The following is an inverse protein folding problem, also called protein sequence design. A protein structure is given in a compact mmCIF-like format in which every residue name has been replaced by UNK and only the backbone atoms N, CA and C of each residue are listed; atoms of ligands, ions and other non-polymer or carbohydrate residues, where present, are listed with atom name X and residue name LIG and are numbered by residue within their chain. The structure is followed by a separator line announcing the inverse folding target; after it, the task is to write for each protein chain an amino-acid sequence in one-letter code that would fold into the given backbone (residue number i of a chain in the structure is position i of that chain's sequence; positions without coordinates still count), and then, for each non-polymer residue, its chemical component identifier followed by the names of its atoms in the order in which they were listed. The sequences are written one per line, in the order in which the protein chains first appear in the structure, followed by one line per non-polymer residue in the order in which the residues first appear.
data_IF_492225556223
#
_entry.id   IF_492225556223
#
_cell.length_a   1.000
_cell.length_b   1.000
_cell.length_c   1.000
_cell.angle_alpha   90.00
_cell.angle_beta   90.00
_cell.angle_gamma   90.00
#
_symmetry.space_group_name_H-M   'P 1'
#
loop_
_entity.id
_entity.type
_entity.pdbx_description
1 polymer ?
#
# COMPACT_ATOMS: atom_id res chain seq x y z
N UNK A 1 -27.32 0.43 19.62
CA UNK A 1 -27.29 -0.45 18.44
C UNK A 1 -27.79 0.47 17.11
N UNK A 2 -27.09 0.84 16.07
CA UNK A 2 -27.35 1.68 15.20
C UNK A 2 -27.25 1.02 13.87
N UNK A 3 -28.60 0.81 13.24
CA UNK A 3 -28.82 0.31 11.65
C UNK A 3 -28.81 1.24 10.31
N UNK A 4 -27.53 1.29 9.79
CA UNK A 4 -27.41 2.27 8.43
C UNK A 4 -28.14 1.35 7.65
N UNK A 5 -29.01 1.64 6.29
CA UNK A 5 -29.11 0.90 5.28
C UNK A 5 -27.79 0.98 3.94
N UNK A 6 -27.77 -0.32 3.84
CA UNK A 6 -26.30 -0.40 2.98
C UNK A 6 -26.19 0.70 1.88
N UNK A 7 -27.52 1.54 1.25
CA UNK A 7 -27.54 2.32 0.48
C UNK A 7 -26.70 3.42 1.14
N UNK A 8 -26.92 3.74 2.09
CA UNK A 8 -26.49 5.26 2.76
C UNK A 8 -24.95 5.17 3.15
N UNK A 9 -24.49 3.62 2.98
CA UNK A 9 -22.78 3.72 3.29
C UNK A 9 -22.19 3.95 2.28
N UNK A 10 -21.33 5.23 2.74
CA UNK A 10 -19.94 5.64 1.43
C UNK A 10 -19.13 5.38 1.83
N UNK A 11 -18.23 4.84 0.65
CA UNK A 11 -16.93 4.57 1.06
C UNK A 11 -16.10 6.33 1.45
N UNK A 12 -15.26 5.56 2.54
CA UNK A 12 -14.12 6.33 3.02
C UNK A 12 -13.38 7.02 2.17
N UNK A 13 -12.77 8.26 1.90
CA UNK A 13 -11.83 9.11 1.61
C UNK A 13 -10.88 8.09 2.09
N UNK A 14 -10.78 8.04 3.51
CA UNK A 14 -9.47 7.42 3.84
C UNK A 14 -9.54 5.81 4.42
N UNK A 15 -8.66 5.26 3.56
CA UNK A 15 -9.23 3.76 4.45
C UNK A 15 -7.99 2.65 4.55
N UNK A 16 -7.73 2.38 6.00
CA UNK A 16 -7.24 1.51 6.59
C UNK A 16 -7.41 0.35 6.19
N UNK A 17 -6.76 -0.79 5.23
CA UNK A 17 -7.17 -2.03 5.32
C UNK A 17 -5.70 -2.96 5.46
N UNK A 18 -6.55 -4.24 6.11
CA UNK A 18 -4.96 -4.69 5.90
C UNK A 18 -5.82 -6.01 5.51
N UNK A 19 -4.92 -6.68 4.07
CA UNK A 19 -5.27 -7.49 3.01
C UNK A 19 -4.14 -9.15 3.81
N UNK A 20 -5.29 -10.43 4.36
CA UNK A 20 -4.26 -11.70 4.63
C UNK A 20 -4.67 -12.24 4.00
N UNK A 21 -4.04 -13.11 3.69
CA UNK A 21 -4.12 -14.52 2.96
C UNK A 21 -3.11 -15.58 2.83
N UNK A 22 -3.69 -16.79 2.51
CA UNK A 22 -1.98 -17.73 2.28
C UNK A 22 -1.70 -17.50 1.04
N UNK A 23 -0.42 -17.69 1.37
CA UNK A 23 0.69 -17.43 0.38
C UNK A 23 0.26 -17.82 -1.41
N UNK A 24 0.71 -17.31 -2.11
CA UNK A 24 -0.02 -17.37 -3.96
C UNK A 24 -1.07 -16.67 -3.91
N UNK A 25 -2.19 -16.56 -3.29
CA UNK A 25 -3.73 -16.04 -3.29
C UNK A 25 -3.72 -14.27 -3.54
N UNK A 26 -2.44 -13.58 -4.27
CA UNK A 26 -2.25 -12.67 -4.79
C UNK A 26 -2.33 -11.26 -3.89
N UNK A 27 -2.13 -11.65 -2.11
CA UNK A 27 -2.03 -10.59 -1.45
C UNK A 27 -1.29 -9.25 -2.06
N UNK A 28 -0.12 -8.95 -2.32
CA UNK A 28 1.00 -8.49 -3.16
C UNK A 28 0.20 -8.11 -4.35
N UNK A 29 -0.54 -8.85 -4.97
CA UNK A 29 -0.76 -8.29 -6.29
C UNK A 29 -1.75 -7.53 -6.04
N UNK A 30 -2.60 -7.57 -4.98
CA UNK A 30 -3.71 -6.21 -5.20
C UNK A 30 -2.73 -5.00 -5.28
N UNK A 31 -1.94 -4.31 -4.38
CA UNK A 31 -0.95 -3.28 -5.12
C UNK A 31 -1.35 -2.88 -6.34
N UNK A 32 -0.67 -3.65 -7.02
CA UNK A 32 -0.77 -3.37 -8.69
C UNK A 32 -2.10 -3.15 -9.23
N UNK A 33 -3.23 -3.88 -8.63
CA UNK A 33 -4.38 -3.33 -9.03
C UNK A 33 -5.12 -2.16 -8.48
N UNK A 34 -4.62 -1.32 -7.58
CA UNK A 34 -5.43 -0.08 -6.82
C UNK A 34 -5.60 1.02 -8.28
N UNK A 35 -6.07 1.45 -8.27
CA UNK A 35 -6.48 2.76 -9.13
C UNK A 35 -5.46 3.84 -9.04
N UNK A 36 -4.90 4.77 -10.00
CA UNK A 36 -3.56 5.40 -9.53
C UNK A 36 -2.81 5.14 -9.17
N UNK A 37 -1.75 5.88 -8.96
CA UNK A 37 -0.42 5.99 -8.33
C UNK A 37 -0.12 5.37 -7.19
N UNK A 38 0.70 4.17 -6.67
CA UNK A 38 0.70 3.61 -5.53
C UNK A 38 2.42 3.82 -4.97
N UNK A 39 2.57 4.16 -3.68
CA UNK A 39 3.69 4.04 -3.52
C UNK A 39 3.56 2.70 -2.81
N UNK A 40 4.45 1.61 -2.62
CA UNK A 40 4.48 0.40 -1.85
C UNK A 40 6.02 0.25 -0.99
N UNK A 41 5.76 0.28 0.29
CA UNK A 41 7.04 -0.16 1.40
C UNK A 41 7.26 -1.68 1.11
N UNK A 42 8.28 -2.03 0.70
CA UNK A 42 8.52 -3.80 0.67
C UNK A 42 9.24 -3.96 2.01
N UNK A 43 8.94 -4.79 2.65
CA UNK A 43 9.56 -5.10 3.94
C UNK A 43 10.07 -6.45 3.76
N UNK A 44 9.24 -7.40 2.92
CA UNK A 44 9.84 -8.90 2.73
C UNK A 44 10.36 -9.38 1.64
N UNK A 45 10.35 -8.27 1.10
CA UNK A 45 11.57 -8.30 -0.43
C UNK A 45 10.63 -9.02 -1.63
N UNK A 46 9.16 -9.27 -0.98
CA UNK A 46 8.58 -9.81 -2.23
C UNK A 46 7.65 -9.11 -3.35
N UNK A 47 8.61 -7.95 -3.56
CA UNK A 47 7.90 -6.98 -4.30
C UNK A 47 8.11 -7.49 -5.78
N UNK A 48 8.39 -8.47 -5.75
CA UNK A 48 8.97 -8.90 -7.16
C UNK A 48 7.57 -9.06 -8.36
N UNK A 49 6.62 -9.31 -7.52
CA UNK A 49 5.05 -10.01 -8.02
C UNK A 49 4.53 -8.44 -8.88
N UNK A 50 4.98 -7.27 -8.49
CA UNK A 50 4.34 -6.40 -8.83
C UNK A 50 5.37 -5.80 -10.51
N UNK A 51 5.86 -6.70 -10.33
CA UNK A 51 6.87 -6.56 -12.00
C UNK A 51 6.05 -6.25 -12.95
N UNK A 52 6.19 -5.16 -13.89
CA UNK A 52 5.55 -4.52 -15.07
C UNK A 52 4.37 -3.42 -14.58
N UNK A 53 3.83 -3.58 -13.36
CA UNK A 53 2.81 -2.59 -12.73
C UNK A 53 3.60 -0.93 -13.19
N UNK A 54 3.26 -0.58 -13.96
CA UNK A 54 3.55 1.47 -14.49
C UNK A 54 3.29 2.05 -13.20
N UNK A 55 1.81 1.48 -12.82
CA UNK A 55 1.74 2.79 -11.62
C UNK A 55 2.23 2.46 -10.31
N UNK A 56 2.87 1.59 -9.96
CA UNK A 56 3.88 1.16 -8.84
C UNK A 56 4.94 1.66 -8.70
N UNK A 57 5.21 2.41 -7.95
CA UNK A 57 7.17 2.97 -7.29
C UNK A 57 7.10 1.89 -5.85
N UNK A 58 8.08 1.23 -5.71
CA UNK A 58 8.35 0.51 -4.96
C UNK A 58 9.83 0.79 -3.95
N UNK A 59 9.40 1.04 -2.67
CA UNK A 59 10.43 1.38 -1.64
C UNK A 59 10.75 0.41 -1.00
N UNK A 60 11.86 -0.39 -1.08
CA UNK A 60 12.91 -1.24 -0.44
C UNK A 60 13.02 -0.84 1.04
N UNK A 61 12.81 -1.68 2.10
CA UNK A 61 13.22 -1.53 3.35
C UNK A 61 14.99 -1.70 3.25
N UNK A 62 15.60 -1.22 4.29
CA UNK A 62 17.14 -1.36 4.31
C UNK A 62 17.41 -2.47 5.57
N UNK A 63 17.56 -3.89 5.45
CA UNK A 63 17.48 -4.57 6.37
C UNK A 63 18.85 -4.25 7.39
N UNK A 64 19.63 -4.09 7.10
CA UNK A 64 20.45 -3.73 8.28
C UNK A 64 20.15 -2.91 9.10
N UNK A 65 19.11 -1.18 8.50
CA UNK A 65 19.06 -0.52 9.39
C UNK A 65 17.27 -0.05 9.11
N UNK A 66 16.39 -1.12 9.62
CA UNK A 66 15.01 -1.23 9.31
C UNK A 66 14.13 0.11 10.02
N UNK A 67 14.57 0.48 11.41
CA UNK A 67 13.91 1.64 11.77
C UNK A 67 14.26 2.90 11.26
N UNK A 68 15.55 3.19 11.16
CA UNK A 68 15.88 4.78 9.82
C UNK A 68 14.98 4.76 8.36
N UNK A 69 15.10 3.12 7.79
CA UNK A 69 14.95 3.22 6.63
C UNK A 69 12.61 3.41 6.72
N UNK A 70 12.06 2.96 7.65
CA UNK A 70 11.13 3.08 8.18
C UNK A 70 10.57 4.68 8.02
N UNK A 71 11.47 5.48 8.88
CA UNK A 71 11.80 6.88 9.36
C UNK A 71 11.46 7.92 7.94
N UNK A 72 12.89 7.15 7.00
CA UNK A 72 13.28 7.86 5.74
C UNK A 72 11.82 7.38 4.97
N UNK A 73 11.19 6.08 4.78
CA UNK A 73 9.82 6.19 4.34
C UNK A 73 9.00 7.08 4.48
N UNK A 74 8.47 6.74 5.60
CA UNK A 74 7.39 8.32 6.26
C UNK A 74 7.96 9.75 5.71
N UNK A 75 8.96 10.13 5.58
CA UNK A 75 9.22 11.40 5.12
C UNK A 75 9.06 11.72 3.80
N UNK A 76 9.66 10.52 3.23
CA UNK A 76 9.77 10.79 1.64
C UNK A 76 8.12 10.69 1.07
N UNK A 77 7.32 9.52 1.63
CA UNK A 77 6.02 9.84 1.28
C UNK A 77 5.14 11.13 2.02
N UNK A 78 5.25 11.48 2.79
CA UNK A 78 4.85 12.81 3.41
C UNK A 78 4.89 13.96 2.68
N UNK A 79 6.42 13.76 2.11
CA UNK A 79 7.04 15.09 1.31
C UNK A 79 5.94 15.06 -0.13
N UNK A 80 5.80 13.47 -1.13
CA UNK A 80 5.18 13.20 -1.94
C UNK A 80 4.10 13.04 -2.00
N UNK A 81 3.18 13.51 -1.33
CA UNK A 81 1.65 13.03 -0.70
C UNK A 81 0.99 13.47 -2.29
N UNK A 82 0.89 14.51 -2.72
CA UNK A 82 0.36 14.90 -4.06
C UNK A 82 0.70 13.71 -5.34
N UNK A 83 1.84 12.89 -5.37
CA UNK A 83 1.75 11.83 -6.07
C UNK A 83 1.45 10.54 -5.85
N UNK A 84 0.79 10.74 -5.31
CA UNK A 84 0.20 9.15 -5.34
C UNK A 84 -1.04 9.05 -4.44
N UNK A 85 -2.03 8.30 -5.10
CA UNK A 85 -3.10 7.86 -4.72
C UNK A 85 -2.93 7.23 -3.58
N UNK A 86 -2.28 6.20 -3.36
CA UNK A 86 -2.39 5.08 -2.86
C UNK A 86 -1.20 5.24 -1.90
#
# INVERSE_FOLDING_TARGET
MEITNGADITKSKKSKIIIYSKPGNGKTTVAGLLPGKTLVLDIDGTSQVLSGYENVDVAKIDGENPHDSILQFYALAKANIGKYDN
#
